data_IF_759928363676
#
_entry.id   IF_759928363676
#
_cell.length_a   1.000
_cell.length_b   1.000
_cell.length_c   1.000
_cell.angle_alpha   90.00
_cell.angle_beta   90.00
_cell.angle_gamma   90.00
#
_symmetry.space_group_name_H-M   'P 1'
#
loop_
_entity.id
_entity.type
_entity.pdbx_description
1 polymer ?
#
# COMPACT_ATOMS: atom_id res chain seq x y z
N UNK A 1 11.66 31.35 11.00
CA UNK A 1 11.47 30.37 11.89
C UNK A 1 10.07 29.32 11.67
N UNK A 2 9.95 28.28 10.91
CA UNK A 2 9.03 27.55 10.93
C UNK A 2 8.50 26.45 12.24
N UNK A 3 8.27 26.85 12.95
CA UNK A 3 7.85 26.20 13.90
C UNK A 3 6.71 24.74 13.76
N UNK A 4 7.81 23.81 13.53
CA UNK A 4 7.08 22.63 13.47
C UNK A 4 6.72 21.76 14.91
N UNK A 5 5.26 21.96 14.95
CA UNK A 5 5.08 21.30 16.41
C UNK A 5 4.95 19.92 16.58
N UNK A 6 6.04 19.41 17.89
CA UNK A 6 5.71 17.72 17.73
C UNK A 6 4.05 17.39 18.14
N UNK A 7 4.04 16.66 17.09
CA UNK A 7 2.87 15.68 16.91
C UNK A 7 3.28 14.76 18.11
N UNK A 8 2.71 14.57 19.23
CA UNK A 8 2.35 13.60 20.36
C UNK A 8 2.11 12.25 19.94
N UNK A 9 3.41 11.73 20.34
CA UNK A 9 3.60 10.21 19.83
C UNK A 9 2.57 9.40 20.32
N UNK A 10 1.78 9.69 21.57
CA UNK A 10 0.89 8.76 21.83
C UNK A 10 -0.20 9.23 21.53
N UNK A 11 -0.56 9.94 21.06
CA UNK A 11 -1.43 10.23 20.08
C UNK A 11 -1.28 9.67 18.39
N UNK A 12 -0.17 9.92 17.87
CA UNK A 12 0.21 8.74 16.52
C UNK A 12 0.09 7.41 16.98
N UNK A 13 0.46 6.60 17.92
CA UNK A 13 0.10 5.34 18.08
C UNK A 13 -1.41 4.58 18.14
N UNK A 14 -2.14 5.12 18.85
CA UNK A 14 -3.14 4.70 18.59
C UNK A 14 -4.23 4.80 17.57
N UNK A 15 -3.84 6.03 16.69
CA UNK A 15 -4.02 6.47 15.52
C UNK A 15 -4.00 5.42 14.85
N UNK A 16 -2.75 4.85 14.36
CA UNK A 16 -1.69 4.16 13.99
C UNK A 16 -2.16 2.30 13.88
N UNK A 17 -2.79 2.06 15.24
CA UNK A 17 -3.38 0.97 15.97
C UNK A 17 -4.83 0.53 15.33
N UNK A 18 -5.53 1.77 15.37
CA UNK A 18 -7.21 1.98 14.57
C UNK A 18 -7.00 1.41 12.63
N UNK A 19 -5.63 2.29 12.14
CA UNK A 19 -5.78 2.25 10.62
C UNK A 19 -5.31 0.89 10.75
N UNK A 20 -4.15 -0.37 10.99
CA UNK A 20 -4.32 -1.97 11.25
C UNK A 20 -5.09 -2.49 11.66
N UNK A 21 -6.15 -2.00 12.30
CA UNK A 21 -7.32 -2.94 12.24
C UNK A 21 -8.23 -2.69 11.08
N UNK A 22 -8.51 -1.37 10.46
CA UNK A 22 -9.41 -1.26 9.77
C UNK A 22 -8.58 -1.95 8.26
N UNK A 23 -7.30 -2.10 7.72
CA UNK A 23 -7.13 -2.37 6.91
C UNK A 23 -6.95 -3.96 6.95
N UNK A 24 -6.90 -4.80 7.87
CA UNK A 24 -6.84 -6.53 8.59
C UNK A 24 -7.96 -6.95 8.06
N UNK A 25 -9.64 -6.05 8.44
CA UNK A 25 -10.61 -5.84 8.20
C UNK A 25 -11.17 -5.83 6.66
N UNK A 26 -10.37 -4.86 5.69
CA UNK A 26 -10.41 -4.57 4.23
C UNK A 26 -9.92 -5.98 3.78
N UNK A 27 -8.51 -6.59 4.24
CA UNK A 27 -8.12 -7.74 3.32
C UNK A 27 -9.04 -8.66 3.53
N UNK A 28 -9.39 -9.19 4.65
CA UNK A 28 -10.58 -10.26 4.86
C UNK A 28 -11.97 -10.24 3.90
N UNK A 29 -12.34 -8.72 3.81
CA UNK A 29 -13.72 -8.78 3.09
C UNK A 29 -13.11 -8.86 1.61
N UNK A 30 -12.27 -8.27 1.03
CA UNK A 30 -11.86 -8.69 -0.37
C UNK A 30 -11.67 -10.10 -0.72
N UNK A 31 -10.84 -10.99 0.36
CA UNK A 31 -10.73 -12.58 -0.19
C UNK A 31 -11.94 -13.25 0.44
N UNK A 32 -13.37 -12.33 0.86
CA UNK A 32 -14.24 -13.45 1.18
C UNK A 32 -15.32 -13.14 -0.11
N UNK A 33 -15.16 -12.04 -0.60
CA UNK A 33 -16.21 -12.12 -1.67
C UNK A 33 -15.77 -12.80 -2.91
N UNK A 34 -14.60 -12.82 -3.41
CA UNK A 34 -14.02 -13.24 -4.58
C UNK A 34 -14.54 -15.04 -5.41
N UNK A 35 -15.74 -14.99 -4.84
CA UNK A 35 -16.77 -16.44 -5.51
C UNK A 35 -18.02 -16.66 -5.92
N UNK A 36 -18.14 -16.14 -6.65
CA UNK A 36 -18.80 -17.08 -7.79
C UNK A 36 -19.45 -15.80 -9.09
N UNK A 37 -18.82 -16.10 -10.48
CA UNK A 37 -19.50 -16.18 -11.84
C UNK A 37 -20.88 -16.27 -11.60
N UNK A 38 -21.76 -15.39 -12.00
CA UNK A 38 -22.93 -15.68 -12.45
C UNK A 38 -23.23 -15.85 -13.77
N UNK A 39 -23.36 -16.92 -14.54
CA UNK A 39 -23.84 -17.50 -16.03
C UNK A 39 -25.00 -16.76 -16.40
N UNK A 40 -25.04 -16.11 -17.76
CA UNK A 40 -26.35 -15.58 -18.46
C UNK A 40 -26.41 -16.91 -19.28
N UNK A 41 -27.75 -16.74 -19.90
CA UNK A 41 -28.47 -17.50 -20.97
C UNK A 41 -28.99 -17.08 -21.79
N UNK A 42 -28.86 -16.96 -22.66
CA UNK A 42 -29.62 -16.21 -23.84
C UNK A 42 -31.06 -16.96 -24.51
N UNK A 43 -32.04 -16.17 -24.95
CA UNK A 43 -33.42 -16.36 -25.27
C UNK A 43 -33.26 -17.07 -26.80
N UNK A 44 -34.35 -18.23 -27.00
CA UNK A 44 -34.75 -17.53 -28.95
C UNK A 44 -36.14 -17.47 -28.98
N UNK A 45 -36.49 -16.60 -30.10
CA UNK A 45 -37.72 -16.50 -30.24
C UNK A 45 -38.63 -17.75 -31.06
N UNK A 46 -39.67 -17.22 -31.03
CA UNK A 46 -41.00 -18.23 -31.94
C UNK A 46 -42.25 -17.89 -32.00
N UNK A 47 -42.89 -18.38 -33.33
CA UNK A 47 -44.08 -17.66 -33.75
C UNK A 47 -45.26 -18.60 -33.31
N UNK A 48 -46.26 -17.62 -33.61
CA UNK A 48 -47.73 -18.41 -33.28
C UNK A 48 -48.42 -19.51 -34.70
N UNK A 49 -49.01 -20.56 -34.54
CA UNK A 49 -50.32 -20.32 -34.80
C UNK A 49 -51.88 -20.88 -33.57
N UNK A 50 -52.91 -21.33 -34.14
CA UNK A 50 -54.16 -21.41 -33.48
C UNK A 50 -55.24 -22.69 -33.96
N UNK A 51 -56.86 -22.15 -32.91
CA UNK A 51 -57.93 -23.47 -33.66
C UNK A 51 -58.36 -24.62 -32.79
N UNK A 52 -59.13 -24.28 -31.88
CA UNK A 52 -60.21 -25.21 -31.09
C UNK A 52 -59.69 -26.62 -30.37
N UNK A 53 -60.13 -27.52 -29.48
CA UNK A 53 -60.92 -26.97 -28.02
C UNK A 53 -59.96 -27.60 -26.96
N UNK A 54 -60.04 -28.41 -27.43
CA UNK A 54 -59.44 -29.79 -26.31
C UNK A 54 -57.74 -30.25 -26.83
N UNK A 55 -57.93 -30.61 -27.97
CA UNK A 55 -56.59 -30.45 -29.13
C UNK A 55 -55.36 -29.25 -28.91
N UNK A 56 -56.29 -28.05 -29.18
CA UNK A 56 -55.51 -26.95 -28.87
C UNK A 56 -55.37 -26.04 -28.05
N UNK A 57 -56.15 -26.51 -26.36
CA UNK A 57 -55.54 -26.31 -25.68
C UNK A 57 -53.83 -27.15 -25.06
N UNK A 58 -54.46 -28.17 -25.45
CA UNK A 58 -52.83 -29.43 -26.11
C UNK A 58 -52.08 -28.30 -26.27
N UNK A 59 -52.37 -28.45 -27.94
CA UNK A 59 -51.23 -27.47 -28.67
C UNK A 59 -50.87 -26.43 -28.03
N UNK A 60 -51.79 -25.35 -27.83
CA UNK A 60 -51.74 -24.15 -26.95
C UNK A 60 -50.40 -24.36 -25.56
N UNK A 61 -50.77 -24.97 -25.30
CA UNK A 61 -49.91 -25.08 -23.90
C UNK A 61 -48.57 -25.93 -23.95
N UNK A 62 -48.32 -26.52 -24.85
CA UNK A 62 -46.76 -27.13 -25.46
C UNK A 62 -46.24 -26.04 -26.26
N UNK A 63 -47.09 -25.09 -26.79
CA UNK A 63 -46.06 -23.80 -26.92
C UNK A 63 -45.48 -22.75 -26.28
N UNK A 64 -47.07 -22.43 -25.47
CA UNK A 64 -46.71 -21.55 -24.44
C UNK A 64 -45.60 -22.45 -23.24
N UNK A 65 -45.46 -23.12 -22.62
CA UNK A 65 -44.22 -23.93 -22.27
C UNK A 65 -42.94 -23.23 -23.09
N UNK A 66 -42.92 -23.36 -23.95
CA UNK A 66 -41.70 -23.20 -25.39
C UNK A 66 -41.26 -21.90 -25.42
N UNK A 67 -41.83 -21.02 -24.60
CA UNK A 67 -41.45 -19.43 -24.63
C UNK A 67 -40.37 -19.39 -23.47
N UNK A 68 -39.20 -18.45 -23.63
CA UNK A 68 -38.70 -17.72 -22.60
C UNK A 68 -39.63 -17.47 -21.62
N UNK A 69 -39.25 -17.04 -20.13
CA UNK A 69 -39.68 -17.09 -18.59
C UNK A 69 -40.16 -15.61 -18.52
N UNK A 70 -39.36 -14.76 -19.43
CA UNK A 70 -39.30 -13.07 -19.70
C UNK A 70 -41.08 -13.11 -20.47
N UNK A 71 -40.87 -13.99 -21.76
CA UNK A 71 -42.01 -13.55 -22.83
C UNK A 71 -43.40 -14.31 -21.99
N UNK A 72 -43.52 -15.61 -21.66
CA UNK A 72 -44.48 -15.99 -20.74
C UNK A 72 -45.02 -15.35 -20.00
N UNK A 73 -44.04 -13.96 -19.25
CA UNK A 73 -44.96 -13.52 -18.80
C UNK A 73 -45.67 -12.12 -18.92
N UNK A 74 -45.43 -12.06 -20.19
CA UNK A 74 -46.65 -10.97 -21.17
C UNK A 74 -47.95 -10.69 -20.61
N UNK A 75 -48.90 -10.03 -20.56
CA UNK A 75 -50.12 -9.58 -19.86
C UNK A 75 -50.99 -11.09 -21.07
N UNK A 76 -50.68 -11.11 -22.20
CA UNK A 76 -51.40 -12.23 -23.26
C UNK A 76 -51.14 -13.80 -23.23
N UNK A 77 -49.55 -13.74 -23.04
CA UNK A 77 -49.15 -15.17 -22.85
C UNK A 77 -49.96 -15.88 -21.58
N UNK A 78 -49.71 -15.06 -20.62
CA UNK A 78 -50.06 -15.37 -18.97
C UNK A 78 -51.84 -15.67 -19.02
N UNK A 79 -52.68 -14.97 -19.65
CA UNK A 79 -53.95 -15.11 -20.14
C UNK A 79 -54.30 -16.10 -20.72
N UNK A 80 -53.58 -16.60 -22.00
CA UNK A 80 -53.67 -17.92 -22.78
C UNK A 80 -52.87 -18.77 -21.94
N UNK A 81 -52.14 -18.54 -20.97
CA UNK A 81 -51.77 -20.09 -20.01
C UNK A 81 -52.92 -20.37 -19.02
N UNK A 82 -53.04 -19.14 -18.41
CA UNK A 82 -54.59 -19.43 -17.41
C UNK A 82 -55.84 -20.02 -18.56
N UNK A 83 -56.25 -19.79 -19.51
CA UNK A 83 -57.37 -19.85 -20.71
C UNK A 83 -56.82 -21.85 -20.92
N UNK A 84 -55.89 -21.95 -21.16
CA UNK A 84 -55.68 -22.96 -21.61
C UNK A 84 -55.48 -24.07 -20.68
N UNK A 85 -54.78 -23.53 -19.45
CA UNK A 85 -54.99 -24.67 -17.99
C UNK A 85 -56.46 -24.83 -17.59
N UNK A 86 -57.18 -24.00 -17.62
CA UNK A 86 -58.82 -23.95 -17.41
C UNK A 86 -59.29 -24.69 -18.22
N UNK A 87 -59.08 -24.97 -19.90
CA UNK A 87 -59.61 -25.69 -20.58
C UNK A 87 -59.08 -26.84 -20.33
N UNK A 88 -58.35 -27.58 -20.10
CA UNK A 88 -56.85 -28.62 -19.95
C UNK A 88 -57.82 -29.64 -18.39
N UNK A 89 -58.31 -28.40 -17.41
CA UNK A 89 -58.25 -28.72 -15.91
C UNK A 89 -60.00 -28.70 -16.26
N UNK A 90 -60.57 -28.44 -17.04
CA UNK A 90 -61.95 -28.81 -17.07
C UNK A 90 -62.58 -29.89 -17.79
N UNK A 91 -61.59 -30.84 -18.90
CA UNK A 91 -61.67 -31.88 -19.42
C UNK A 91 -60.54 -33.17 -19.14
N UNK A 92 -60.18 -33.03 -17.77
CA UNK A 92 -59.57 -33.97 -17.18
C UNK A 92 -59.89 -35.35 -17.49
N UNK A 93 -60.34 -35.97 -17.79
CA UNK A 93 -61.14 -37.46 -18.42
C UNK A 93 -60.24 -37.76 -19.39
N UNK A 94 -59.92 -36.85 -20.47
CA UNK A 94 -59.03 -37.04 -21.77
C UNK A 94 -57.31 -37.03 -21.48
N UNK A 95 -57.05 -37.61 -20.18
CA UNK A 95 -55.61 -37.63 -19.70
C UNK A 95 -55.49 -39.00 -18.41
N UNK A 96 -54.21 -39.30 -18.34
CA UNK A 96 -53.88 -40.52 -17.65
C UNK A 96 -53.96 -39.61 -16.42
N UNK A 97 -54.54 -40.29 -15.07
CA UNK A 97 -54.58 -40.07 -13.98
C UNK A 97 -53.02 -39.06 -13.37
N UNK A 98 -52.35 -39.75 -14.05
CA UNK A 98 -50.92 -38.67 -13.47
C UNK A 98 -50.79 -37.41 -14.27
N UNK A 99 -50.80 -37.59 -15.36
CA UNK A 99 -51.39 -36.02 -16.29
C UNK A 99 -52.21 -35.23 -15.87
N UNK A 100 -53.48 -35.94 -15.36
CA UNK A 100 -54.67 -34.57 -15.03
C UNK A 100 -54.50 -34.29 -13.58
N UNK A 101 -53.54 -35.17 -12.79
CA UNK A 101 -52.91 -34.64 -11.14
C UNK A 101 -52.49 -33.27 -11.88
N UNK A 102 -51.33 -33.58 -11.91
CA UNK A 102 -50.36 -32.71 -13.16
C UNK A 102 -50.63 -31.09 -13.60
N UNK A 103 -51.94 -31.48 -14.27
CA UNK A 103 -52.73 -30.41 -14.86
C UNK A 103 -53.23 -29.50 -13.78
N UNK A 104 -53.91 -30.32 -13.02
CA UNK A 104 -54.74 -29.32 -11.67
C UNK A 104 -53.71 -29.09 -10.70
N UNK A 105 -52.52 -29.18 -10.34
CA UNK A 105 -51.46 -28.46 -9.93
C UNK A 105 -50.32 -27.05 -10.85
N UNK A 106 -50.61 -27.92 -11.55
CA UNK A 106 -50.02 -26.30 -12.42
C UNK A 106 -50.76 -25.72 -12.85
N UNK A 107 -52.36 -25.75 -13.21
CA UNK A 107 -53.60 -24.90 -12.91
C UNK A 107 -53.48 -23.92 -11.61
N UNK A 108 -53.43 -24.31 -10.51
CA UNK A 108 -53.46 -23.79 -8.69
C UNK A 108 -51.59 -23.80 -8.71
N UNK A 109 -50.24 -23.77 -9.68
CA UNK A 109 -49.41 -23.29 -9.27
C UNK A 109 -49.21 -21.74 -10.08
N UNK A 110 -49.23 -21.87 -11.14
CA UNK A 110 -48.84 -21.28 -12.09
C UNK A 110 -49.04 -19.81 -11.79
N UNK A 111 -50.16 -19.06 -11.01
CA UNK A 111 -50.50 -17.88 -10.87
C UNK A 111 -49.64 -17.48 -9.73
N UNK A 112 -49.25 -18.39 -8.42
CA UNK A 112 -48.41 -18.72 -7.63
C UNK A 112 -46.42 -18.20 -7.47
N UNK A 113 -46.36 -19.25 -8.74
CA UNK A 113 -45.22 -19.10 -9.58
C UNK A 113 -44.83 -18.17 -10.11
N UNK A 114 -45.83 -17.03 -10.63
CA UNK A 114 -45.78 -16.11 -11.87
C UNK A 114 -45.53 -14.91 -11.04
N UNK A 115 -45.98 -14.44 -10.00
CA UNK A 115 -46.09 -13.72 -9.04
C UNK A 115 -45.04 -13.52 -8.10
N UNK A 116 -44.13 -14.74 -7.27
CA UNK A 116 -42.63 -14.77 -7.03
C UNK A 116 -41.66 -14.53 -8.21
N UNK A 117 -42.27 -15.10 -9.43
CA UNK A 117 -41.52 -13.98 -10.11
C UNK A 117 -41.11 -12.83 -10.78
N UNK A 118 -42.28 -12.19 -10.95
CA UNK A 118 -42.64 -11.19 -10.94
C UNK A 118 -41.85 -10.05 -9.65
N UNK A 119 -41.81 -10.72 -8.60
CA UNK A 119 -41.40 -10.17 -7.18
C UNK A 119 -39.92 -10.25 -7.12
N UNK A 120 -39.18 -11.46 -7.53
CA UNK A 120 -37.67 -11.79 -8.02
C UNK A 120 -37.20 -10.70 -9.12
N UNK A 121 -37.90 -10.83 -10.03
CA UNK A 121 -37.61 -9.53 -10.95
C UNK A 121 -37.29 -7.80 -10.58
N UNK A 122 -38.50 -7.77 -9.83
CA UNK A 122 -38.73 -6.67 -9.26
C UNK A 122 -37.10 -6.68 -8.34
N UNK A 123 -37.41 -7.40 -7.55
CA UNK A 123 -36.10 -7.56 -6.40
C UNK A 123 -34.75 -7.30 -7.43
N UNK A 124 -34.51 -8.29 -7.93
CA UNK A 124 -32.96 -7.77 -8.88
C UNK A 124 -33.30 -6.54 -9.89
N UNK A 125 -34.27 -6.07 -10.23
CA UNK A 125 -33.48 -4.88 -10.70
C UNK A 125 -34.01 -3.23 -9.61
N UNK A 126 -34.43 -3.27 -8.48
CA UNK A 126 -33.83 -2.73 -7.31
C UNK A 126 -32.49 -3.23 -6.63
N UNK A 127 -32.25 -4.19 -6.79
CA UNK A 127 -30.85 -4.49 -6.42
C UNK A 127 -29.79 -4.33 -7.30
N UNK A 128 -29.75 -4.36 -8.46
CA UNK A 128 -28.80 -3.43 -9.79
C UNK A 128 -28.50 -2.52 -9.29
N UNK A 129 -28.60 -1.40 -8.62
CA UNK A 129 -27.88 -0.20 -8.54
C UNK A 129 -27.24 -0.51 -7.39
N UNK A 130 -27.45 -1.17 -6.34
CA UNK A 130 -26.66 -2.18 -4.96
C UNK A 130 -25.57 -2.55 -5.40
N UNK A 131 -25.64 -3.62 -6.48
CA UNK A 131 -24.89 -4.43 -7.06
C UNK A 131 -23.42 -3.66 -7.68
N UNK A 132 -24.05 -2.38 -8.72
CA UNK A 132 -23.32 -1.90 -9.29
C UNK A 132 -22.57 -0.33 -8.42
N UNK A 133 -23.30 -0.20 -7.22
CA UNK A 133 -22.40 0.53 -6.45
C UNK A 133 -21.34 -0.75 -5.13
N UNK A 134 -21.53 -2.06 -4.53
CA UNK A 134 -20.66 -2.71 -4.79
C UNK A 134 -19.45 -2.59 -5.10
N UNK A 135 -19.83 -3.43 -6.36
CA UNK A 135 -18.77 -3.41 -7.30
C UNK A 135 -17.69 -2.38 -7.68
N UNK A 136 -18.33 -0.87 -7.55
CA UNK A 136 -17.46 -0.20 -7.53
C UNK A 136 -16.24 0.42 -6.07
N UNK A 137 -17.27 -0.13 -4.73
CA UNK A 137 -17.02 0.14 -3.68
C UNK A 137 -15.39 -0.94 -3.00
N UNK A 138 -16.09 -1.93 -3.56
CA UNK A 138 -15.27 -3.10 -3.60
C UNK A 138 -13.91 -2.70 -5.10
N UNK A 139 -13.84 -2.13 -5.70
CA UNK A 139 -12.38 -1.62 -6.91
C UNK A 139 -11.66 -0.60 -6.29
N UNK A 140 -12.46 0.55 -5.19
CA UNK A 140 -11.70 1.28 -4.67
C UNK A 140 -11.27 0.57 -3.45
N UNK A 141 -11.58 -0.22 -2.50
CA UNK A 141 -10.80 -0.83 -1.29
C UNK A 141 -10.09 -1.58 -1.96
N UNK A 142 -10.11 -2.34 -2.92
CA UNK A 142 -8.80 -3.27 -3.19
C UNK A 142 -8.18 -2.33 -3.83
N UNK A 143 -7.60 -1.08 -4.27
CA UNK A 143 -6.77 0.11 -4.51
C UNK A 143 -6.08 0.55 -3.47
N UNK A 144 -6.81 1.07 -2.45
CA UNK A 144 -7.29 1.46 -0.90
C UNK A 144 -5.79 0.66 -0.60
N UNK A 145 -6.34 -1.20 -0.14
CA UNK A 145 -5.24 -1.80 0.29
C UNK A 145 -4.20 -2.06 -0.29
N UNK A 146 -3.89 -1.75 -1.51
CA UNK A 146 -2.80 -1.90 -2.36
C UNK A 146 -1.93 -0.72 -1.82
N UNK A 147 -2.02 0.39 -1.94
CA UNK A 147 -1.62 1.77 -1.71
C UNK A 147 -0.84 1.75 -0.45
N UNK A 148 -1.94 1.38 0.74
CA UNK A 148 -1.75 1.19 1.87
C UNK A 148 -0.33 0.07 2.80
N UNK A 149 -0.52 -0.91 1.76
CA UNK A 149 0.55 -1.94 2.10
C UNK A 149 1.84 -1.39 0.65
N UNK A 150 1.77 -0.60 0.15
CA UNK A 150 3.07 0.04 -0.79
C UNK A 150 3.67 0.97 0.51
N UNK A 151 2.70 2.28 0.83
CA UNK A 151 3.40 3.12 2.29
C UNK A 151 4.08 1.84 3.47
N UNK A 152 3.11 0.63 3.98
CA UNK A 152 3.36 -0.27 4.66
C UNK A 152 5.21 -0.38 4.32
N UNK A 153 5.52 -0.91 3.33
CA UNK A 153 6.83 -0.91 2.90
C UNK A 153 7.48 0.00 2.82
N UNK A 154 7.30 1.12 2.01
CA UNK A 154 8.19 2.26 2.40
C UNK A 154 8.74 2.70 3.67
N UNK A 155 7.66 2.62 4.34
CA UNK A 155 7.92 3.21 5.85
C UNK A 155 8.80 1.70 6.26
N UNK A 156 9.01 0.82 6.43
CA UNK A 156 9.62 -0.41 6.99
C UNK A 156 11.00 0.23 6.69
N UNK A 157 11.40 0.22 5.41
CA UNK A 157 12.68 0.82 4.20
C UNK A 157 13.32 1.73 4.97
N UNK A 158 12.47 3.30 4.99
CA UNK A 158 12.87 4.60 5.34
C UNK A 158 13.73 3.84 7.05
N UNK A 159 12.90 3.43 7.95
CA UNK A 159 12.92 2.94 9.71
C UNK A 159 14.77 2.04 9.52
N UNK A 160 14.64 0.82 8.94
CA UNK A 160 15.63 0.25 8.39
C UNK A 160 17.12 1.36 7.54
N UNK A 161 16.86 2.25 6.95
CA UNK A 161 17.66 3.23 6.53
C UNK A 161 18.24 3.95 7.57
N UNK A 162 17.14 4.93 8.02
CA UNK A 162 17.26 5.82 9.65
C UNK A 162 18.32 4.67 10.88
N UNK A 163 18.05 3.60 10.51
CA UNK A 163 18.74 3.00 11.91
C UNK A 163 21.19 2.23 11.24
N UNK A 164 20.43 1.85 9.34
CA UNK A 164 21.79 2.46 9.07
C UNK A 164 22.54 3.12 9.35
N UNK A 165 22.33 5.05 9.32
CA UNK A 165 22.75 5.99 9.50
C UNK A 165 22.77 6.44 11.00
N UNK A 166 22.09 5.82 11.68
CA UNK A 166 22.72 5.97 13.42
C UNK A 166 23.65 5.29 13.97
N UNK A 167 24.18 4.12 13.19
CA UNK A 167 25.35 3.48 13.11
C UNK A 167 26.52 4.06 12.29
N UNK A 168 26.02 4.79 11.43
CA UNK A 168 27.13 5.62 10.66
C UNK A 168 27.79 6.99 11.18
N UNK A 169 26.30 7.35 11.68
CA UNK A 169 26.72 8.53 12.55
C UNK A 169 27.74 8.47 14.22
N UNK A 170 27.40 7.43 14.77
CA UNK A 170 27.80 6.72 16.18
C UNK A 170 29.38 6.80 15.64
N UNK A 171 30.05 5.73 14.48
CA UNK A 171 31.39 5.59 13.91
C UNK A 171 31.73 6.92 13.64
N UNK A 172 31.52 8.06 13.06
CA UNK A 172 31.61 9.01 12.80
C UNK A 172 31.82 10.18 14.05
N UNK A 173 30.93 9.83 15.17
CA UNK A 173 31.19 10.95 16.13
C UNK A 173 32.91 10.31 17.35
N UNK A 174 33.29 8.97 17.22
CA UNK A 174 33.95 8.43 18.05
C UNK A 174 35.68 8.36 16.89
N UNK A 175 35.06 8.01 15.46
CA UNK A 175 36.26 8.83 14.66
C UNK A 175 36.61 10.10 15.34
N UNK A 176 35.93 11.15 15.08
CA UNK A 176 36.06 12.41 15.60
C UNK A 176 37.18 12.80 17.18
N UNK A 177 36.34 11.90 17.82
CA UNK A 177 36.60 11.98 19.38
C UNK A 177 38.57 11.20 19.23
N UNK A 178 38.93 10.14 18.78
CA UNK A 178 39.62 9.89 18.65
C UNK A 178 40.62 10.76 17.64
N UNK A 179 40.59 11.62 16.63
CA UNK A 179 41.19 12.69 15.96
C UNK A 179 41.50 13.96 17.31
N UNK A 180 40.48 14.36 17.95
CA UNK A 180 40.75 15.12 18.90
C UNK A 180 42.16 14.83 20.25
N UNK A 181 41.62 13.49 20.46
CA UNK A 181 42.85 12.73 21.27
C UNK A 181 43.74 12.64 20.28
N UNK A 182 43.91 12.45 19.75
CA UNK A 182 45.56 12.82 18.45
C UNK A 182 46.34 13.98 18.38
N UNK A 183 45.43 14.63 18.12
CA UNK A 183 45.84 16.04 17.87
C UNK A 183 46.21 16.89 19.19
N UNK A 184 45.84 16.21 20.44
CA UNK A 184 45.79 16.80 21.75
C UNK A 184 47.20 16.26 22.08
N UNK A 185 47.72 15.01 21.87
CA UNK A 185 48.82 14.79 21.71
C UNK A 185 49.84 14.84 21.25
N UNK A 186 49.59 15.06 20.11
CA UNK A 186 50.70 15.98 18.79
C UNK A 186 51.06 17.45 19.75
N UNK A 187 49.77 18.16 19.96
CA UNK A 187 50.03 19.64 20.05
C UNK A 187 51.03 19.15 21.76
N UNK A 188 50.98 18.32 22.43
CA UNK A 188 52.44 18.55 23.68
C UNK A 188 53.85 18.43 23.09
N UNK A 189 53.80 17.13 22.22
CA UNK A 189 54.85 17.13 21.52
C UNK A 189 55.35 17.79 20.90
N UNK A 190 54.47 18.82 20.01
CA UNK A 190 55.25 20.31 19.65
C UNK A 190 55.69 20.88 20.49
N UNK A 191 54.77 21.39 21.70
CA UNK A 191 55.13 22.51 22.47
C UNK A 191 56.70 22.39 22.84
N UNK A 192 56.74 20.88 23.27
CA UNK A 192 58.26 19.99 23.64
C UNK A 192 59.22 20.00 23.15
N UNK A 193 58.75 19.89 22.30
CA UNK A 193 59.55 20.51 20.53
C UNK A 193 60.20 21.49 20.75
N UNK A 194 59.45 22.80 20.48
CA UNK A 194 59.51 24.03 20.59
C UNK A 194 60.35 24.58 21.66
N UNK A 195 60.13 24.31 22.73
CA UNK A 195 60.37 24.67 24.02
C UNK A 195 62.26 24.79 23.64
N UNK A 196 62.48 22.61 23.92
CA UNK A 196 63.55 23.21 23.19
C UNK A 196 64.76 23.71 22.18
N UNK A 197 63.74 23.76 21.11
CA UNK A 197 64.61 24.19 20.05
C UNK A 197 64.85 26.01 20.17
N UNK A 198 64.12 26.51 21.62
CA UNK A 198 64.09 27.86 22.05
C UNK A 198 65.48 27.98 22.91
N UNK A 199 65.54 26.41 23.93
CA UNK A 199 66.49 26.84 24.56
C UNK A 199 67.86 26.70 23.69
N UNK A 200 68.06 25.62 22.57
CA UNK A 200 69.03 25.42 22.09
C UNK A 200 69.49 27.37 21.14
N UNK A 201 68.22 27.63 20.93
CA UNK A 201 68.91 28.90 20.06
C UNK A 201 69.37 29.84 21.14
N UNK A 202 68.84 30.13 22.13
CA UNK A 202 69.21 31.06 23.23
C UNK A 202 70.65 30.43 23.00
N UNK A 203 71.33 29.16 23.82
CA UNK A 203 72.77 28.90 23.98
C UNK A 203 73.33 29.53 22.86
N UNK A 204 72.99 29.00 21.54
CA UNK A 204 73.96 28.99 20.49
C UNK A 204 74.29 30.34 20.48
N UNK A 205 73.25 31.90 20.41
CA UNK A 205 73.47 33.04 20.18
C UNK A 205 74.23 33.05 21.70
N UNK A 206 73.92 32.78 22.77
CA UNK A 206 75.09 33.26 24.14
C UNK A 206 76.31 33.04 23.93
N UNK A 207 77.12 31.77 22.92
CA UNK A 207 78.35 31.69 22.55
C UNK A 207 78.44 31.75 21.44
N UNK A 208 77.88 32.56 20.76
CA UNK A 208 78.42 33.10 19.47
C UNK A 208 78.55 34.62 19.97
N UNK A 209 77.77 34.88 21.28
CA UNK A 209 78.23 36.75 21.58
C UNK A 209 79.65 36.29 22.24
N UNK A 210 79.54 35.05 23.44
CA UNK A 210 80.90 35.26 23.74
C UNK A 210 81.95 34.78 22.79
N UNK A 211 82.07 33.93 21.79
CA UNK A 211 83.15 33.86 20.40
C UNK A 211 83.69 35.16 19.96
N UNK A 212 82.62 35.95 19.51
CA UNK A 212 83.02 37.64 19.49
C UNK A 212 83.38 38.44 19.78
N UNK A 213 82.93 38.45 21.36
CA UNK A 213 83.91 39.15 22.16
C UNK A 213 85.29 38.67 22.78
N UNK A 214 85.35 37.44 23.00
CA UNK A 214 86.92 36.79 22.89
C UNK A 214 87.62 36.83 21.18
N UNK A 215 86.90 36.85 20.43
CA UNK A 215 87.97 37.67 19.09
C UNK A 215 88.09 39.07 18.91
N UNK A 216 87.24 39.97 19.37
CA UNK A 216 87.66 41.24 19.28
C UNK A 216 88.76 41.26 20.56
N UNK A 217 89.01 40.99 21.61
CA UNK A 217 90.21 40.51 23.07
C UNK A 217 90.90 39.98 22.48
N UNK A 218 91.13 39.13 21.18
CA UNK A 218 92.59 38.69 20.78
C UNK A 218 93.04 39.19 19.57
N UNK A 219 92.23 39.85 18.94
CA UNK A 219 92.66 41.25 18.13
C UNK A 219 93.41 42.71 18.73
N UNK A 220 92.54 43.16 19.52
CA UNK A 220 93.06 43.88 20.69
C UNK A 220 94.56 43.62 20.94
N UNK A 221 94.58 42.71 21.61
CA UNK A 221 95.84 41.94 21.97
C UNK A 221 97.02 42.26 20.90
N UNK A 222 96.46 41.36 20.13
CA UNK A 222 97.60 41.28 18.61
C UNK A 222 97.88 42.99 18.01
N UNK A 223 96.96 43.98 18.43
CA UNK A 223 97.07 44.66 17.81
C UNK A 223 98.24 45.57 19.29
N UNK A 224 97.90 45.27 20.38
CA UNK A 224 98.71 45.75 21.24
C UNK A 224 100.31 45.26 21.60
N UNK A 225 100.49 44.22 20.68
CA UNK A 225 101.61 43.49 20.59
C UNK A 225 102.47 43.50 19.62
N UNK A 226 102.11 44.14 18.38
CA UNK A 226 102.61 44.79 17.38
C UNK A 226 103.08 46.77 17.25
N UNK A 227 102.57 47.16 18.35
CA UNK A 227 102.47 48.35 18.87
C UNK A 227 103.72 48.70 20.09
N UNK A 228 103.99 47.35 20.61
CA UNK A 228 105.44 47.32 21.35
C UNK A 228 106.64 46.40 21.07
N UNK A 229 106.55 45.68 19.59
CA UNK A 229 107.47 45.30 19.08
C UNK A 229 108.52 46.57 18.66
N UNK A 230 108.58 47.67 18.32
CA UNK A 230 109.82 48.99 18.41
C UNK A 230 109.86 49.35 19.68
N UNK A 231 109.62 48.75 20.63
CA UNK A 231 110.20 49.64 22.03
C UNK A 231 110.82 48.18 22.89
N UNK A 232 111.12 47.15 22.00
CA UNK A 232 112.05 45.83 22.04
C UNK A 232 113.36 46.15 21.44
N UNK A 233 113.85 46.55 21.39
CA UNK A 233 115.46 46.94 20.72
C UNK A 233 116.23 47.88 21.55
#
# INVERSE_FOLDING_TARGET
MTNVFPVSTDESMNILSDAESIFTKAESLLKSISKEPTSSVPDPTSTEPSFKDHAVAKGRFNKLISFPLKDLVNSEHETAMIETLSILGDNLSSFSDDQAEQIKQLKADFPITKQKWRDSVRVKANCERSLSIFEKTKNLLEVSVKNENGIKTELEELKNRENELKVELKKLQDDSRWLVMERLELSKQTQQIYAFAEEQAGKIKGTEEEMSAANKNLEDLKSNWETMKPLSV
#
